data_IF_610594258291
#
_entry.id   IF_610594258291
#
_cell.length_a   1.000
_cell.length_b   1.000
_cell.length_c   1.000
_cell.angle_alpha   90.00
_cell.angle_beta   90.00
_cell.angle_gamma   90.00
#
_symmetry.space_group_name_H-M   'P 1'
#
loop_
_entity.id
_entity.type
_entity.pdbx_description
1 polymer ?
#
# COMPACT_ATOMS: atom_id res chain seq x y z
N UNK A 1 1.03 -5.58 -10.49
CA UNK A 1 2.07 -5.21 -10.46
C UNK A 1 1.67 -3.58 -10.35
N UNK A 2 2.95 -2.75 -9.23
CA UNK A 2 2.30 -1.11 -9.02
C UNK A 2 3.35 -0.24 -9.75
N UNK A 3 2.80 0.69 -10.34
CA UNK A 3 3.34 1.73 -10.23
C UNK A 3 4.08 3.06 -8.99
N UNK A 4 5.09 3.52 -9.15
CA UNK A 4 6.03 3.28 -7.88
C UNK A 4 5.57 5.30 -8.19
N UNK A 5 5.49 6.16 -7.32
CA UNK A 5 5.32 7.31 -7.74
C UNK A 5 6.52 7.97 -7.19
N UNK A 6 6.74 9.39 -8.02
CA UNK A 6 8.15 9.77 -7.49
C UNK A 6 7.64 11.26 -6.82
N UNK A 7 6.53 11.49 -6.51
CA UNK A 7 5.91 12.26 -5.93
C UNK A 7 4.58 13.01 -6.70
N UNK A 8 4.80 13.05 -8.08
CA UNK A 8 3.48 13.69 -9.00
C UNK A 8 2.81 12.69 -8.87
N UNK A 9 1.70 12.25 -8.34
CA UNK A 9 0.81 11.13 -7.77
C UNK A 9 -0.08 11.43 -9.40
N UNK A 10 -0.62 12.75 -9.19
CA UNK A 10 -1.89 13.32 -10.20
C UNK A 10 -1.23 12.91 -11.35
N UNK A 11 -0.02 13.17 -11.87
CA UNK A 11 0.30 13.44 -13.20
C UNK A 11 0.92 12.23 -13.94
N UNK A 12 1.21 11.34 -12.91
CA UNK A 12 1.77 9.86 -13.57
C UNK A 12 0.31 8.97 -13.32
N UNK A 13 -0.47 9.20 -12.73
CA UNK A 13 -1.97 8.73 -12.36
C UNK A 13 -3.00 8.82 -13.94
N UNK A 14 -2.46 10.53 -14.69
CA UNK A 14 -3.37 11.09 -15.50
C UNK A 14 -3.19 10.94 -16.72
N UNK A 15 -1.79 11.42 -16.61
CA UNK A 15 -0.96 11.82 -17.67
C UNK A 15 -0.08 11.05 -18.64
N UNK A 16 0.71 9.82 -17.32
CA UNK A 16 1.65 9.44 -18.09
C UNK A 16 1.31 8.34 -18.93
N UNK A 17 0.42 7.48 -19.44
CA UNK A 17 0.17 6.56 -19.59
C UNK A 17 0.63 4.91 -19.26
N UNK A 18 0.91 5.51 -17.70
CA UNK A 18 1.37 3.95 -17.10
C UNK A 18 0.86 3.24 -16.44
N UNK A 19 -0.36 3.79 -16.29
CA UNK A 19 -1.72 3.20 -15.57
C UNK A 19 -2.67 2.54 -16.89
N UNK A 20 -2.95 2.93 -18.07
CA UNK A 20 -3.62 2.30 -18.78
C UNK A 20 -2.46 1.31 -19.84
N UNK A 21 -1.19 1.30 -19.70
CA UNK A 21 -0.36 0.36 -20.26
C UNK A 21 -0.22 -0.68 -18.93
N UNK A 22 -0.78 -0.95 -17.88
CA UNK A 22 -0.47 -1.84 -17.19
C UNK A 22 -1.95 -2.67 -17.19
N UNK A 23 -3.12 -1.82 -17.40
CA UNK A 23 -4.91 -1.68 -17.64
C UNK A 23 -4.26 -3.23 -19.01
N UNK A 24 -3.53 -2.66 -19.81
CA UNK A 24 -3.51 -3.55 -21.29
C UNK A 24 -3.11 -5.08 -20.73
N UNK A 25 -2.04 -4.56 -19.92
CA UNK A 25 -1.12 -6.13 -19.10
C UNK A 25 -2.29 -6.75 -18.37
N UNK A 26 -3.05 -6.72 -18.32
CA UNK A 26 -4.25 -7.49 -17.01
C UNK A 26 -5.18 -7.74 -18.29
N UNK A 27 -5.41 -6.76 -19.41
CA UNK A 27 -6.81 -7.08 -19.87
C UNK A 27 -5.77 -8.17 -20.87
N UNK A 28 -4.52 -8.81 -21.26
CA UNK A 28 -4.36 -9.83 -21.75
C UNK A 28 -3.33 -10.64 -20.95
N UNK A 29 -3.58 -10.93 -19.74
CA UNK A 29 -3.93 -11.96 -18.80
C UNK A 29 -2.52 -11.93 -18.07
N UNK A 30 -1.33 -10.95 -18.77
CA UNK A 30 0.13 -10.65 -18.29
C UNK A 30 0.71 -10.45 -16.93
N UNK A 31 -0.48 -9.81 -16.34
CA UNK A 31 -0.55 -9.43 -14.67
C UNK A 31 -1.93 -9.62 -14.15
N UNK A 32 -2.43 -10.28 -12.97
CA UNK A 32 -3.29 -10.16 -12.49
C UNK A 32 -3.79 -8.82 -11.56
N UNK A 33 -3.15 -8.44 -11.89
CA UNK A 33 -3.78 -6.76 -11.02
C UNK A 33 -3.03 -5.32 -10.90
N UNK A 34 -3.49 -4.33 -10.99
CA UNK A 34 -2.93 -2.99 -11.29
C UNK A 34 -2.65 -2.11 -9.98
N UNK A 35 -1.73 -1.70 -9.67
CA UNK A 35 -1.62 -1.02 -8.14
C UNK A 35 -0.45 -0.04 -8.40
N UNK A 36 -1.22 1.15 -7.51
CA UNK A 36 -0.30 3.04 -7.62
C UNK A 36 0.23 2.65 -6.06
N UNK A 37 1.54 2.96 -5.73
CA UNK A 37 2.12 3.39 -4.63
C UNK A 37 2.21 5.06 -4.56
N UNK A 38 1.14 5.58 -4.15
CA UNK A 38 1.08 6.68 -3.33
C UNK A 38 2.08 7.79 -2.38
N UNK A 39 2.24 8.71 -2.38
CA UNK A 39 2.96 9.60 -1.89
C UNK A 39 2.64 11.07 -1.58
N UNK A 40 0.87 11.19 -1.51
CA UNK A 40 0.04 12.36 -1.19
C UNK A 40 -1.27 11.33 -1.36
N UNK A 41 -1.29 12.34 0.03
CA UNK A 41 -3.00 11.68 0.13
C UNK A 41 -4.05 12.09 -1.03
N UNK A 42 -4.04 13.26 -1.57
CA UNK A 42 -4.68 13.34 -2.87
C UNK A 42 -4.66 12.37 -4.15
N UNK A 43 -3.24 11.84 -4.20
CA UNK A 43 -2.65 10.79 -5.26
C UNK A 43 -3.51 9.11 -4.38
N UNK A 44 -3.42 9.04 -3.60
CA UNK A 44 -3.90 7.97 -2.96
C UNK A 44 -5.19 7.91 -3.08
N UNK A 45 -6.47 9.62 -3.08
CA UNK A 45 -7.99 9.28 -3.15
C UNK A 45 -8.05 9.00 -4.75
N UNK A 46 -7.08 9.89 -5.97
CA UNK A 46 -7.39 9.75 -7.58
C UNK A 46 -6.99 8.21 -7.81
N UNK A 47 -6.11 7.79 -7.13
CA UNK A 47 -5.92 6.22 -7.26
C UNK A 47 -6.96 5.18 -7.38
N UNK A 48 -6.88 4.92 -5.93
CA UNK A 48 -8.45 5.00 -5.33
C UNK A 48 -10.05 4.84 -6.47
N UNK A 49 -10.09 6.50 -6.79
CA UNK A 49 -11.16 6.03 -7.73
C UNK A 49 -10.59 6.33 -8.94
N UNK A 50 -9.49 5.32 -9.82
CA UNK A 50 -9.41 4.96 -11.13
C UNK A 50 -9.83 3.81 -11.36
N UNK A 51 -10.72 3.67 -12.57
CA UNK A 51 -10.94 2.44 -13.05
C UNK A 51 -10.01 0.85 -12.52
N UNK A 52 -9.10 1.24 -13.50
CA UNK A 52 -8.06 0.44 -13.67
C UNK A 52 -6.79 -0.25 -12.34
N UNK A 53 -7.28 0.36 -11.34
CA UNK A 53 -6.62 0.67 -10.31
C UNK A 53 -7.04 -0.65 -9.02
N UNK A 54 -6.47 -1.26 -9.57
CA UNK A 54 -7.23 -2.38 -8.40
C UNK A 54 -6.63 -2.17 -6.60
N UNK A 55 -5.55 -1.66 -6.22
CA UNK A 55 -4.75 -1.77 -5.09
C UNK A 55 -4.06 -0.42 -5.36
N UNK A 56 -4.03 -0.13 -3.83
CA UNK A 56 -3.32 1.55 -3.74
C UNK A 56 -1.93 0.90 -2.74
N UNK A 57 -0.91 1.51 -2.77
CA UNK A 57 0.23 1.17 -1.34
C UNK A 57 0.65 2.30 -0.61
N UNK A 58 0.25 2.72 0.51
CA UNK A 58 0.18 3.71 1.28
C UNK A 58 0.99 3.31 2.11
N UNK A 59 1.91 4.88 2.75
CA UNK A 59 2.89 4.75 4.22
C UNK A 59 2.14 5.30 5.11
N UNK A 60 2.09 4.09 5.75
CA UNK A 60 1.23 4.40 7.53
C UNK A 60 2.30 3.58 8.62
N UNK A 61 1.94 4.43 9.22
CA UNK A 61 2.65 3.67 10.66
C UNK A 61 2.16 4.34 11.60
N UNK A 62 2.88 4.05 13.27
CA UNK A 62 2.20 5.09 14.43
C UNK A 62 2.65 6.72 13.82
N UNK A 63 4.05 6.46 13.78
CA UNK A 63 4.12 8.15 13.77
C UNK A 63 4.03 8.90 11.92
N UNK A 64 2.95 8.30 11.02
CA UNK A 64 2.44 8.94 10.00
C UNK A 64 0.93 8.23 9.78
N UNK A 65 0.11 9.14 9.97
CA UNK A 65 -1.24 8.60 10.32
C UNK A 65 -2.24 8.82 8.96
N UNK A 66 -1.65 9.77 8.34
CA UNK A 66 -2.82 10.79 7.40
C UNK A 66 -3.10 10.45 6.46
N UNK A 67 -2.85 9.23 6.12
CA UNK A 67 -3.30 8.20 5.18
C UNK A 67 -4.22 6.95 5.24
N UNK A 68 -4.38 7.27 6.69
CA UNK A 68 -5.31 6.78 7.25
C UNK A 68 -6.80 6.43 6.71
N UNK A 69 -7.27 8.18 6.70
CA UNK A 69 -8.25 9.26 6.00
C UNK A 69 -8.89 7.57 4.71
N UNK A 70 -7.88 7.06 3.92
CA UNK A 70 -8.32 6.54 2.49
C UNK A 70 -8.83 5.19 3.09
N UNK A 71 -8.62 4.50 4.27
CA UNK A 71 -9.09 3.28 4.15
C UNK A 71 -10.42 3.20 4.01
N UNK A 72 -11.37 3.79 4.55
CA UNK A 72 -13.06 3.97 4.15
C UNK A 72 -12.58 3.56 2.81
N UNK A 73 -12.36 4.67 2.05
CA UNK A 73 -13.02 5.22 0.59
C UNK A 73 -12.12 3.73 0.48
N UNK A 74 -11.17 2.79 0.37
CA UNK A 74 -10.77 1.62 -0.33
C UNK A 74 -11.28 0.58 -0.22
N UNK A 75 -12.40 0.76 1.09
CA UNK A 75 -13.12 -0.48 1.62
C UNK A 75 -14.56 -0.54 0.88
N UNK A 76 -14.85 0.93 0.99
CA UNK A 76 -16.19 1.28 -0.19
C UNK A 76 -15.83 0.86 -1.34
N UNK A 77 -14.70 1.26 -2.06
CA UNK A 77 -14.51 1.00 -3.65
C UNK A 77 -14.09 -0.61 -3.67
N UNK A 78 -14.02 -1.39 -2.78
CA UNK A 78 -13.64 -2.99 -2.88
C UNK A 78 -12.15 -3.19 -3.21
N UNK A 79 -11.00 -2.28 -2.85
CA UNK A 79 -9.68 -1.69 -3.36
C UNK A 79 -8.66 -2.13 -2.61
N UNK A 80 -7.63 -2.89 -2.90
CA UNK A 80 -6.56 -3.34 -1.59
C UNK A 80 -5.85 -2.65 -1.33
N UNK A 81 -5.21 -2.59 -0.07
CA UNK A 81 -4.70 -1.18 0.73
C UNK A 81 -3.34 -2.32 1.29
N UNK A 82 -2.65 -2.02 0.88
CA UNK A 82 -1.27 -2.46 0.60
C UNK A 82 -0.40 -1.36 1.69
N UNK A 83 0.29 -1.32 2.86
CA UNK A 83 1.03 -0.43 3.87
C UNK A 83 2.85 -0.91 3.19
N UNK A 84 3.18 -0.19 2.94
CA UNK A 84 4.74 0.55 2.70
C UNK A 84 5.56 1.35 4.02
N UNK A 85 6.77 0.52 4.42
CA UNK A 85 7.44 1.49 5.62
C UNK A 85 6.66 1.46 6.84
N UNK A 86 6.14 0.31 7.41
CA UNK A 86 5.60 -0.70 8.48
C UNK A 86 6.33 0.45 9.57
N UNK A 87 7.30 0.05 9.75
CA UNK A 87 8.63 0.37 10.80
C UNK A 87 9.27 1.93 10.62
N UNK A 88 9.14 2.55 9.57
CA UNK A 88 9.24 3.98 9.46
C UNK A 88 10.65 3.95 9.14
N UNK A 89 11.10 3.19 8.33
CA UNK A 89 12.61 2.86 7.73
C UNK A 89 13.59 2.06 8.64
N UNK A 90 12.56 1.49 9.65
CA UNK A 90 13.47 0.82 10.62
C UNK A 90 13.92 1.70 12.06
N UNK A 91 13.01 2.57 11.72
CA UNK A 91 12.90 3.25 13.29
C UNK A 91 12.42 3.13 14.31
N UNK A 92 10.68 2.31 14.01
CA UNK A 92 10.16 2.22 14.77
C UNK A 92 10.38 0.53 15.12
N UNK A 93 9.81 0.12 16.88
CA UNK A 93 9.82 -1.32 17.42
C UNK A 93 9.14 -1.72 16.67
N UNK A 94 9.44 -2.68 15.76
CA UNK A 94 8.60 -3.89 15.83
C UNK A 94 7.19 -4.57 16.39
N UNK A 95 7.62 -4.67 17.33
CA UNK A 95 6.35 -5.19 18.76
C UNK A 95 5.64 -4.27 18.66
N UNK A 96 5.27 -2.84 18.52
CA UNK A 96 4.84 -1.62 18.94
C UNK A 96 3.38 -1.79 17.51
N UNK A 97 4.52 -1.59 16.27
CA UNK A 97 3.93 -0.73 15.44
C UNK A 97 3.54 -1.87 14.10
N UNK A 98 3.72 -3.37 14.06
CA UNK A 98 2.87 -4.39 13.81
C UNK A 98 1.55 -4.91 14.43
N UNK A 99 1.63 -4.79 15.62
CA UNK A 99 0.02 -5.13 16.13
C UNK A 99 -0.64 -3.97 15.87
N UNK A 100 -0.48 -2.54 15.95
CA UNK A 100 -1.03 -0.80 15.72
C UNK A 100 -1.91 -1.40 14.10
N UNK A 101 -0.19 -1.47 13.39
CA UNK A 101 -0.99 -1.56 12.28
C UNK A 101 -2.29 -2.06 11.30
N UNK A 102 -1.78 -3.64 11.88
CA UNK A 102 -3.01 -4.69 11.88
C UNK A 102 -4.06 -4.80 12.69
N UNK A 103 -4.30 -4.12 13.88
CA UNK A 103 -5.63 -3.82 14.30
C UNK A 103 -6.33 -2.74 13.13
N UNK A 104 -6.01 -2.35 12.10
CA UNK A 104 -6.83 -1.53 11.01
C UNK A 104 -7.17 -1.98 10.77
N UNK A 105 -8.57 -2.09 10.53
CA UNK A 105 -9.70 -2.52 9.48
C UNK A 105 -9.09 -1.92 8.31
N UNK A 106 -9.59 -3.12 6.99
CA UNK A 106 -9.63 -2.74 5.69
C UNK A 106 -7.44 -2.38 5.52
N UNK A 107 -6.91 -2.58 6.12
CA UNK A 107 -5.33 -3.20 5.40
C UNK A 107 -5.37 -4.48 4.66
N UNK A 108 -5.14 -4.59 3.87
CA UNK A 108 -4.77 -6.16 3.17
C UNK A 108 -4.08 -6.56 3.80
N UNK A 109 -2.50 -5.85 3.32
CA UNK A 109 -1.63 -6.30 3.70
C UNK A 109 0.05 -5.57 4.23
N UNK A 110 0.62 -5.94 4.88
CA UNK A 110 1.81 -4.82 5.05
C UNK A 110 3.22 -5.53 4.18
N UNK A 111 4.19 -4.60 3.98
CA UNK A 111 5.05 -4.96 3.27
C UNK A 111 6.32 -4.45 3.87
N UNK A 112 6.84 -5.21 4.41
CA UNK A 112 8.23 -5.05 5.21
C UNK A 112 9.42 -5.52 4.47
N UNK A 113 10.59 -4.60 4.53
CA UNK A 113 12.07 -4.54 4.27
C UNK A 113 12.81 -5.48 5.25
N UNK A 114 13.68 -6.01 4.99
CA UNK A 114 15.03 -6.70 5.33
C UNK A 114 15.47 -7.54 4.88
N UNK A 115 16.90 -7.21 5.34
CA UNK A 115 17.71 -8.59 4.89
C UNK A 115 18.30 -9.70 5.93
N UNK A 116 17.84 -9.51 7.27
CA UNK A 116 17.81 -10.51 8.20
C UNK A 116 17.05 -11.49 8.40
N UNK A 117 17.01 -13.10 7.56
CA UNK A 117 16.08 -13.65 7.83
C UNK A 117 15.06 -13.64 9.60
N UNK A 118 16.01 -13.97 10.70
CA UNK A 118 15.88 -14.12 11.87
C UNK A 118 14.75 -13.21 12.08
N UNK A 119 14.97 -11.76 11.78
CA UNK A 119 14.21 -10.40 11.84
C UNK A 119 12.96 -10.42 11.41
N UNK A 120 12.60 -11.59 9.71
CA UNK A 120 11.83 -11.31 9.36
C UNK A 120 10.87 -12.63 9.55
N UNK A 121 11.51 -12.92 10.01
CA UNK A 121 10.76 -14.47 10.70
C UNK A 121 10.01 -14.05 12.06
N UNK A 122 11.03 -13.37 12.98
CA UNK A 122 10.28 -13.28 13.93
C UNK A 122 8.87 -11.43 13.89
N UNK A 123 8.91 -10.63 12.74
CA UNK A 123 8.23 -10.00 12.41
C UNK A 123 6.41 -10.52 11.90
N UNK A 124 7.05 -12.03 11.13
CA UNK A 124 5.76 -12.81 10.97
C UNK A 124 5.21 -13.23 11.98
N UNK A 125 5.97 -13.93 12.81
CA UNK A 125 5.06 -14.40 13.91
C UNK A 125 4.30 -13.20 15.06
N UNK A 126 5.07 -12.25 14.96
CA UNK A 126 4.25 -10.86 16.24
C UNK A 126 2.80 -10.97 15.05
N UNK A 127 3.13 -10.73 13.83
CA UNK A 127 2.14 -10.20 13.24
C UNK A 127 0.57 -11.79 13.12
N UNK A 128 1.40 -12.60 13.40
CA UNK A 128 0.21 -14.21 13.30
C UNK A 128 -0.50 -14.07 14.70
N UNK A 129 0.37 -13.25 15.76
CA UNK A 129 -0.29 -13.26 17.00
C UNK A 129 -1.20 -11.95 17.27
N UNK A 130 -1.28 -11.07 16.19
CA UNK A 130 -1.89 -9.70 16.40
C UNK A 130 -3.12 -10.06 15.76
N UNK A 131 -3.77 -11.09 15.09
CA UNK A 131 -5.33 -11.79 14.91
C UNK A 131 -5.88 -12.61 15.52
#
# INVERSE_FOLDING_TARGET
MFVHSNGSDKDIIQDSGCVEALGDLKNKSIIGSVGFSSKTILGGEIALKHPLIDAVMLEIHPDATDMLTLLPLAHELGKAVFVKKPLASGTLDPKIALPWLLAHKHITSVVIGGLNPRRLRDNFMMASLAK
#
